data_IF_641290134988
#
_entry.id   IF_641290134988
#
_cell.length_a   1.000
_cell.length_b   1.000
_cell.length_c   1.000
_cell.angle_alpha   90.00
_cell.angle_beta   90.00
_cell.angle_gamma   90.00
#
_symmetry.space_group_name_H-M   'P 1'
#
loop_
_entity.id
_entity.type
_entity.pdbx_description
1 polymer ?
#
# COMPACT_ATOMS: atom_id res chain seq x y z
N UNK A 1 11.25 3.68 -11.34
CA UNK A 1 10.14 4.22 -12.25
C UNK A 1 9.73 5.16 -11.23
N UNK A 2 9.22 6.56 -12.54
CA UNK A 2 8.99 7.60 -11.62
C UNK A 2 7.77 7.81 -11.33
N UNK A 3 6.74 7.78 -10.42
CA UNK A 3 5.39 7.73 -10.02
C UNK A 3 5.22 8.98 -10.12
N UNK A 4 3.53 9.44 -10.48
CA UNK A 4 3.05 10.51 -10.86
C UNK A 4 2.90 11.68 -9.68
N UNK A 5 2.86 12.76 -10.00
CA UNK A 5 2.49 13.43 -9.03
C UNK A 5 1.37 13.36 -7.90
N UNK A 6 1.50 13.92 -7.13
CA UNK A 6 -0.13 13.53 -6.44
C UNK A 6 -1.04 14.37 -6.59
N UNK A 7 -1.15 14.70 -7.60
CA UNK A 7 -3.03 15.59 -7.50
C UNK A 7 -3.50 14.64 -8.64
N UNK A 8 -4.62 14.73 -8.41
CA UNK A 8 -6.06 14.17 -9.04
C UNK A 8 -5.77 14.32 -11.04
N UNK A 9 -5.10 14.96 -10.86
CA UNK A 9 -4.78 14.97 -12.94
C UNK A 9 -3.68 14.27 -13.44
N UNK A 10 -2.38 14.20 -12.51
CA UNK A 10 -1.41 13.23 -13.07
C UNK A 10 -1.72 11.95 -12.17
N UNK A 11 -2.20 11.74 -11.79
CA UNK A 11 -3.06 9.80 -11.86
C UNK A 11 -3.00 9.52 -12.57
N UNK A 12 -4.84 10.31 -12.77
CA UNK A 12 -5.51 9.98 -13.67
C UNK A 12 -4.94 10.06 -14.87
N UNK A 13 -4.06 10.56 -15.82
CA UNK A 13 -3.28 10.06 -16.16
C UNK A 13 -2.46 9.21 -16.71
N UNK A 14 -1.68 8.68 -15.45
CA UNK A 14 -1.36 7.84 -15.32
C UNK A 14 -1.53 6.53 -14.70
N UNK A 15 -2.59 6.73 -14.08
CA UNK A 15 -3.33 5.36 -13.53
C UNK A 15 -4.81 4.69 -13.73
N UNK A 16 -5.27 5.88 -15.06
CA UNK A 16 -6.91 6.16 -15.25
C UNK A 16 -7.47 6.94 -14.83
N UNK A 17 -8.92 7.31 -14.85
CA UNK A 17 -9.46 7.70 -14.24
C UNK A 17 -10.94 6.55 -13.20
N UNK A 18 -11.04 6.18 -12.17
CA UNK A 18 -11.56 5.61 -11.35
C UNK A 18 -12.99 5.54 -11.53
N UNK A 19 -13.34 7.22 -12.11
CA UNK A 19 -14.63 7.12 -12.48
C UNK A 19 -15.41 6.25 -13.73
N UNK A 20 -14.08 6.20 -14.55
CA UNK A 20 -14.78 5.72 -16.07
C UNK A 20 -15.53 4.47 -16.08
N UNK A 21 -15.97 3.47 -17.17
CA UNK A 21 -16.27 2.59 -17.28
C UNK A 21 -15.83 1.74 -17.42
N UNK A 22 -15.37 0.85 -16.76
CA UNK A 22 -14.76 -0.32 -17.18
C UNK A 22 -13.30 -0.70 -16.51
N UNK A 23 -12.95 0.99 -15.62
CA UNK A 23 -11.67 1.10 -15.09
C UNK A 23 -11.12 -0.24 -13.99
N UNK A 24 -12.25 -0.41 -13.55
CA UNK A 24 -11.54 -1.66 -12.01
C UNK A 24 -11.40 -2.73 -13.28
N UNK A 25 -11.87 -3.08 -13.56
CA UNK A 25 -11.81 -4.44 -15.13
C UNK A 25 -10.41 -4.41 -15.74
N UNK A 26 -10.04 -3.45 -16.24
CA UNK A 26 -8.77 -3.01 -16.85
C UNK A 26 -7.81 -2.32 -16.14
N UNK A 27 -7.88 -2.61 -14.86
CA UNK A 27 -6.40 -1.62 -14.26
C UNK A 27 -6.46 -2.38 -12.69
N UNK A 28 -7.16 -3.17 -11.83
CA UNK A 28 -7.07 -4.27 -11.02
C UNK A 28 -6.74 -5.38 -10.97
N UNK A 29 -5.91 -6.12 -10.29
CA UNK A 29 -5.37 -7.05 -10.37
C UNK A 29 -4.45 -7.49 -9.25
N UNK A 30 -5.45 -8.99 -8.81
CA UNK A 30 -4.79 -9.54 -7.66
C UNK A 30 -3.84 -9.80 -8.16
N UNK A 31 -2.81 -10.15 -6.88
CA UNK A 31 -1.51 -10.31 -6.65
C UNK A 31 -1.06 -11.36 -5.56
N UNK A 32 -0.62 -11.98 -5.86
CA UNK A 32 0.32 -12.52 -4.50
C UNK A 32 1.71 -12.10 -3.53
N UNK A 33 1.67 -12.42 -2.51
CA UNK A 33 3.26 -12.52 -1.85
C UNK A 33 3.61 -13.59 -2.06
N UNK A 34 5.02 -13.87 -1.98
CA UNK A 34 5.75 -15.28 -1.25
C UNK A 34 5.54 -15.74 -0.11
N UNK A 35 4.64 -14.52 0.63
CA UNK A 35 4.65 -15.24 2.16
C UNK A 35 2.39 -15.16 2.31
N UNK A 36 1.91 -15.97 3.54
CA UNK A 36 0.41 -15.99 3.79
C UNK A 36 0.51 -14.04 4.02
N UNK A 37 -1.06 -13.71 3.28
CA UNK A 37 -1.50 -12.48 3.96
C UNK A 37 -2.79 -12.31 4.65
N UNK A 38 -3.39 -11.65 5.78
CA UNK A 38 -4.03 -12.17 6.42
C UNK A 38 -5.25 -10.64 6.29
N UNK A 39 -6.21 -10.45 6.17
CA UNK A 39 -7.09 -9.38 6.47
C UNK A 39 -8.69 -9.89 7.67
N UNK A 40 -8.23 -9.32 8.50
CA UNK A 40 -8.81 -9.29 9.38
C UNK A 40 -8.76 -10.80 10.48
N UNK A 41 -7.42 -11.38 10.56
CA UNK A 41 -7.19 -12.60 10.28
C UNK A 41 -7.97 -13.70 9.65
N UNK A 42 -8.16 -13.35 8.37
CA UNK A 42 -8.91 -14.38 7.36
C UNK A 42 -7.49 -14.44 6.28
N UNK A 43 -7.13 -15.25 6.06
CA UNK A 43 -6.31 -16.13 5.19
C UNK A 43 -6.85 -15.23 3.70
N UNK A 44 -6.00 -14.48 2.85
CA UNK A 44 -6.50 -13.83 1.43
C UNK A 44 -5.32 -14.68 0.20
N UNK A 45 -6.16 -15.99 0.17
CA UNK A 45 -6.19 -16.78 -0.72
C UNK A 45 -5.31 -16.43 -2.37
N UNK A 46 -6.11 -15.37 -2.33
CA UNK A 46 -5.78 -14.64 -4.08
C UNK A 46 -5.08 -13.57 -3.97
N UNK A 47 -4.77 -13.13 -2.97
CA UNK A 47 -3.51 -12.21 -2.23
C UNK A 47 -4.63 -10.70 -2.40
N UNK A 48 -4.29 -9.62 -2.51
CA UNK A 48 -4.54 -8.34 -2.72
C UNK A 48 -4.62 -7.50 -4.10
N UNK A 49 -5.69 -7.01 -4.00
CA UNK A 49 -6.19 -6.00 -5.08
C UNK A 49 -5.90 -5.02 -5.14
N UNK A 50 -4.34 -4.98 -6.36
CA UNK A 50 -3.62 -3.50 -6.58
C UNK A 50 -4.21 -3.22 -7.84
N UNK A 51 -3.43 -1.86 -8.11
CA UNK A 51 -4.06 -1.42 -9.64
C UNK A 51 -2.23 -2.09 -9.98
N UNK A 52 -2.75 -2.45 -11.57
CA UNK A 52 -1.77 -3.15 -12.27
C UNK A 52 -0.66 -2.80 -12.63
N UNK A 53 -0.59 -1.33 -12.29
CA UNK A 53 0.91 -0.56 -12.55
C UNK A 53 1.72 -0.56 -11.20
N UNK A 54 1.44 -0.87 -10.35
CA UNK A 54 2.13 -1.41 -8.81
C UNK A 54 2.34 -2.94 -9.15
N UNK A 55 2.44 -3.62 -9.35
CA UNK A 55 2.68 -5.09 -9.30
C UNK A 55 3.94 -5.33 -9.01
N UNK A 56 4.85 -4.65 -9.95
CA UNK A 56 5.61 -5.23 -10.55
C UNK A 56 6.84 -4.47 -9.00
N UNK A 57 6.41 -3.32 -8.58
CA UNK A 57 6.91 -2.41 -7.60
C UNK A 57 7.06 -3.35 -5.95
N UNK A 58 5.08 -3.87 -6.01
CA UNK A 58 5.30 -4.44 -4.94
C UNK A 58 6.01 -6.03 -4.78
N UNK A 59 5.68 -6.38 -6.29
CA UNK A 59 6.86 -7.63 -5.96
C UNK A 59 7.74 -7.61 -5.51
N UNK A 60 8.43 -6.15 -5.97
CA UNK A 60 10.14 -6.36 -5.07
C UNK A 60 9.85 -6.16 -3.66
N UNK A 61 8.79 -4.87 -3.35
CA UNK A 61 8.92 -4.29 -1.85
C UNK A 61 8.70 -6.05 -1.01
N UNK A 62 7.80 -7.17 -1.64
CA UNK A 62 7.63 -8.22 -0.61
C UNK A 62 8.35 -9.46 -0.88
N UNK A 63 9.23 -9.89 -2.05
CA UNK A 63 10.43 -10.08 -2.09
C UNK A 63 11.40 -10.01 -0.96
N UNK A 64 11.99 -8.56 -1.32
CA UNK A 64 12.99 -8.06 -0.09
C UNK A 64 12.59 -8.19 1.51
N UNK A 65 10.71 -7.75 1.95
CA UNK A 65 10.61 -8.11 3.27
C UNK A 65 10.68 -9.53 3.30
N UNK A 66 10.82 -11.20 2.21
CA UNK A 66 10.60 -11.88 2.56
C UNK A 66 12.00 -12.78 2.81
N UNK A 67 12.97 -11.82 2.20
CA UNK A 67 14.49 -12.19 2.50
C UNK A 67 14.81 -11.83 3.49
N UNK A 68 14.34 -10.18 3.69
CA UNK A 68 14.68 -10.14 5.32
C UNK A 68 14.52 -10.39 6.94
N UNK A 69 13.12 -11.24 6.53
CA UNK A 69 12.61 -12.27 7.62
C UNK A 69 13.09 -13.55 7.51
N UNK A 70 14.06 -13.65 6.68
CA UNK A 70 14.80 -14.85 6.43
C UNK A 70 14.15 -15.99 6.11
N UNK A 71 12.53 -15.57 5.33
CA UNK A 71 11.69 -16.73 4.81
C UNK A 71 11.20 -17.84 5.46
N UNK A 72 10.77 -16.87 6.95
CA UNK A 72 10.24 -17.04 7.83
C UNK A 72 8.64 -16.39 7.78
N UNK A 73 7.76 -16.83 7.92
CA UNK A 73 6.28 -16.82 7.97
C UNK A 73 6.03 -15.73 9.60
N UNK A 74 6.65 -16.52 10.49
CA UNK A 74 6.73 -16.30 12.03
C UNK A 74 7.03 -14.78 11.98
N UNK A 75 8.69 -14.25 11.28
CA UNK A 75 8.89 -13.32 11.14
C UNK A 75 7.92 -12.36 10.48
N UNK A 76 7.35 -12.37 9.33
CA UNK A 76 7.12 -11.70 8.62
C UNK A 76 5.72 -10.73 9.82
N UNK A 77 5.07 -12.40 10.08
CA UNK A 77 4.11 -11.99 11.06
C UNK A 77 4.15 -10.87 12.68
N UNK A 78 5.37 -10.81 13.02
CA UNK A 78 5.91 -9.77 13.77
C UNK A 78 6.41 -9.03 13.71
N UNK A 79 6.43 -8.81 12.30
CA UNK A 79 6.90 -6.94 12.17
C UNK A 79 5.54 -6.61 11.25
N UNK A 80 4.46 -7.28 11.51
CA UNK A 80 2.96 -6.93 11.12
C UNK A 80 2.87 -6.87 9.68
N UNK A 81 4.01 -7.57 8.58
CA UNK A 81 3.85 -7.58 7.22
C UNK A 81 3.00 -8.48 6.60
N UNK A 82 2.29 -9.08 7.14
CA UNK A 82 1.27 -10.45 6.83
C UNK A 82 -0.43 -9.57 7.09
N UNK A 83 -0.38 -8.90 7.67
CA UNK A 83 -1.72 -7.88 8.42
C UNK A 83 -1.88 -7.27 7.23
N UNK A 84 -2.77 -6.76 6.33
CA UNK A 84 -3.25 -6.36 5.34
C UNK A 84 -4.39 -5.38 5.56
N UNK A 85 -4.04 -4.23 5.78
CA UNK A 85 -5.33 -3.21 6.03
C UNK A 85 -5.93 -2.54 4.98
N UNK A 86 -6.01 -3.02 3.79
CA UNK A 86 -6.62 -2.52 2.84
C UNK A 86 -5.78 -1.71 1.65
N UNK A 87 -6.57 -1.88 0.29
CA UNK A 87 -5.85 -1.16 -0.62
C UNK A 87 -6.73 -0.46 -1.48
N UNK A 88 -7.73 -1.31 -2.30
CA UNK A 88 -8.86 -0.58 -2.96
C UNK A 88 -9.54 -0.21 -2.36
N UNK A 89 -10.03 1.40 -1.99
CA UNK A 89 -10.88 1.49 -1.63
C UNK A 89 -11.74 3.45 -2.06
N UNK A 90 -12.74 3.16 -2.77
CA UNK A 90 -13.02 4.93 -3.19
C UNK A 90 -13.54 5.42 -2.14
N UNK A 91 -12.86 6.46 -1.91
CA UNK A 91 -13.42 7.83 -1.18
C UNK A 91 -12.37 8.30 -0.70
N UNK A 92 -12.88 9.74 -0.40
CA UNK A 92 -12.30 10.91 -0.24
C UNK A 92 -11.19 10.89 1.04
N UNK A 93 -10.16 11.57 0.90
CA UNK A 93 -9.09 11.33 2.40
C UNK A 93 -9.72 12.13 3.89
N UNK A 94 -10.27 11.46 5.08
CA UNK A 94 -10.43 12.43 5.97
C UNK A 94 -10.63 12.80 6.39
N UNK A 95 -11.98 14.20 6.45
CA UNK A 95 -11.45 15.60 6.63
C UNK A 95 -11.27 16.43 5.52
N UNK A 96 -11.46 16.33 4.11
CA UNK A 96 -10.93 16.78 3.11
C UNK A 96 -12.07 16.38 1.95
N UNK A 97 -12.23 17.12 0.86
CA UNK A 97 -12.89 16.90 -0.36
C UNK A 97 -12.09 16.05 -1.25
N UNK A 98 -10.76 16.11 -1.10
CA UNK A 98 -9.26 15.42 -2.24
C UNK A 98 -9.71 13.83 -2.35
N UNK A 99 -9.73 12.98 -2.95
CA UNK A 99 -9.95 11.65 -3.15
C UNK A 99 -8.62 11.33 -2.38
N UNK A 100 -8.70 10.00 -1.84
CA UNK A 100 -7.88 8.67 -1.71
C UNK A 100 -6.99 8.38 -2.22
N UNK A 101 -5.48 7.92 -2.06
CA UNK A 101 -4.84 7.29 -2.93
C UNK A 101 -5.47 5.48 -3.30
N UNK A 102 -6.39 5.41 -1.84
CA UNK A 102 -6.21 3.98 -1.76
C UNK A 102 -7.88 3.66 -3.27
N UNK A 103 -8.65 5.07 -3.55
CA UNK A 103 -9.35 4.80 -4.54
C UNK A 103 -8.57 4.88 -6.48
N UNK A 104 -7.35 4.79 -6.87
CA UNK A 104 -6.80 4.54 -7.76
C UNK A 104 -6.21 2.71 -7.31
N UNK A 105 -6.52 2.24 -5.88
CA UNK A 105 -5.64 0.93 -5.82
C UNK A 105 -4.20 1.19 -5.83
N UNK A 106 -3.23 2.29 -5.63
CA UNK A 106 -2.30 2.65 -5.60
C UNK A 106 -1.54 2.93 -4.33
N UNK A 107 -2.09 2.62 -3.34
CA UNK A 107 -2.12 3.17 -2.00
C UNK A 107 -2.03 1.75 -0.83
N UNK A 108 -1.76 1.33 0.01
CA UNK A 108 -1.72 0.08 1.09
C UNK A 108 -1.69 0.19 2.40
N UNK A 109 -2.62 -0.39 3.26
CA UNK A 109 -2.54 0.04 4.48
C UNK A 109 -1.60 -1.54 5.61
N UNK A 110 -1.49 -1.51 6.26
CA UNK A 110 -0.06 -2.56 6.98
C UNK A 110 -0.55 -2.40 8.19
N UNK A 111 -0.48 -3.68 8.84
CA UNK A 111 -1.21 -3.78 10.60
C UNK A 111 -1.37 -2.45 11.46
N UNK A 112 -2.66 -2.02 11.24
CA UNK A 112 -3.43 -1.06 11.53
C UNK A 112 -3.60 -0.98 12.63
N UNK A 113 -3.98 -2.38 13.45
CA UNK A 113 -4.36 -2.02 14.61
C UNK A 113 -2.74 -1.32 15.67
N UNK A 114 -1.38 -1.65 15.31
CA UNK A 114 -0.53 -1.14 16.06
C UNK A 114 0.20 0.19 15.25
N UNK A 115 -0.65 0.49 14.20
CA UNK A 115 -0.08 1.62 13.54
C UNK A 115 -1.20 2.94 12.27
N UNK A 116 -1.56 3.05 13.80
CA UNK A 116 -2.99 3.76 13.87
C UNK A 116 -2.82 5.31 13.46
N UNK A 117 -3.83 6.02 12.65
CA UNK A 117 -3.50 7.05 11.94
C UNK A 117 -3.67 8.16 12.93
N UNK A 118 -2.45 9.34 13.05
CA UNK A 118 -2.20 10.00 14.02
C UNK A 118 -0.94 9.81 15.31
N UNK A 119 -0.77 8.68 14.73
CA UNK A 119 0.06 7.91 15.87
C UNK A 119 1.53 8.03 15.97
N UNK A 120 2.06 9.08 15.17
CA UNK A 120 3.73 9.20 14.88
C UNK A 120 4.07 8.19 13.53
N UNK A 121 5.49 7.43 14.00
CA UNK A 121 5.36 6.68 13.29
C UNK A 121 4.65 4.98 13.51
N UNK A 122 4.19 5.08 14.83
CA UNK A 122 3.58 3.79 15.12
C UNK A 122 4.74 2.60 15.37
N UNK A 123 4.21 1.35 14.95
CA UNK A 123 5.32 0.04 15.44
C UNK A 123 5.50 -0.02 13.89
N UNK A 124 5.79 0.44 12.78
CA UNK A 124 6.17 0.36 11.37
C UNK A 124 7.56 -0.47 11.17
N UNK A 125 7.62 -1.55 10.88
CA UNK A 125 9.01 -2.07 10.40
C UNK A 125 9.84 -1.03 9.53
N UNK A 126 11.64 -0.85 10.09
CA UNK A 126 12.50 -0.75 9.31
C UNK A 126 12.58 -1.35 7.61
N UNK A 127 12.46 -2.62 8.12
CA UNK A 127 12.20 -3.35 7.00
C UNK A 127 11.31 -2.98 5.90
N UNK A 128 10.56 -2.94 6.41
CA UNK A 128 9.15 -2.59 5.51
C UNK A 128 9.12 -1.14 4.93
N UNK A 129 9.70 0.06 5.18
CA UNK A 129 9.82 1.49 5.24
C UNK A 129 10.64 1.66 4.29
N UNK A 130 11.92 0.51 4.61
CA UNK A 130 13.51 0.50 3.77
C UNK A 130 12.59 0.17 1.95
N UNK A 131 12.07 -0.94 2.37
CA UNK A 131 11.35 -1.68 1.11
C UNK A 131 10.20 -1.08 0.09
N UNK A 132 9.50 -0.18 0.93
CA UNK A 132 8.94 0.17 0.11
C UNK A 132 9.42 1.79 -0.50
N UNK A 133 10.40 2.17 0.27
CA UNK A 133 10.87 3.63 -0.31
C UNK A 133 11.71 2.95 -1.54
N UNK A 134 12.40 1.88 -1.25
CA UNK A 134 13.18 1.74 -2.80
C UNK A 134 12.77 0.99 -3.74
N UNK A 135 11.14 1.12 -3.24
CA UNK A 135 10.38 1.51 -4.67
C UNK A 135 9.86 2.67 -5.29
N UNK A 136 10.28 4.02 -4.69
CA UNK A 136 10.10 4.85 -4.63
C UNK A 136 8.71 4.80 -4.20
N UNK A 137 8.31 4.62 -3.24
CA UNK A 137 6.63 4.49 -2.38
C UNK A 137 7.31 5.71 -1.39
N UNK A 138 5.93 6.00 -1.13
CA UNK A 138 5.74 7.50 0.26
C UNK A 138 5.33 7.19 1.21
N UNK A 139 5.86 7.05 2.39
CA UNK A 139 5.28 6.26 3.72
C UNK A 139 5.12 7.43 4.72
N UNK A 140 3.49 7.10 4.93
CA UNK A 140 2.79 8.00 5.72
C UNK A 140 3.31 8.49 7.14
N UNK A 141 3.83 7.27 7.53
CA UNK A 141 5.04 7.87 8.81
C UNK A 141 5.74 9.21 8.71
N UNK A 142 6.12 9.37 7.68
CA UNK A 142 6.71 10.78 7.57
C UNK A 142 6.20 11.90 6.66
N UNK A 143 4.97 11.88 6.58
CA UNK A 143 4.02 13.12 6.73
C UNK A 143 3.97 14.48 7.49
N UNK A 144 3.67 15.53 7.42
CA UNK A 144 3.91 16.69 8.32
C UNK A 144 2.64 16.89 9.22
N UNK A 145 2.74 16.78 10.37
CA UNK A 145 1.28 17.23 10.77
C UNK A 145 0.76 15.97 11.08
N UNK A 146 -0.70 15.22 10.68
CA UNK A 146 -0.76 14.55 11.12
C UNK A 146 -0.31 13.25 10.52
N UNK A 147 0.34 11.70 10.93
CA UNK A 147 0.72 10.74 10.07
C UNK A 147 0.01 9.99 10.11
N UNK A 148 0.12 8.94 8.84
CA UNK A 148 -0.47 7.60 8.80
C UNK A 148 0.42 6.52 8.78
N UNK A 149 1.00 5.79 9.75
CA UNK A 149 2.18 4.85 10.06
C UNK A 149 1.76 3.86 9.16
N UNK A 150 0.52 3.11 9.06
CA UNK A 150 0.09 2.13 8.10
C UNK A 150 0.22 2.70 7.05
N UNK A 151 0.18 3.78 6.29
CA UNK A 151 0.05 3.83 4.79
C UNK A 151 1.06 4.02 4.18
N UNK A 152 1.46 3.03 3.12
CA UNK A 152 2.51 3.53 1.87
C UNK A 152 2.03 3.44 0.11
N UNK A 153 2.34 4.71 -0.10
CA UNK A 153 1.41 5.14 -1.54
C UNK A 153 2.22 4.95 -2.44
N UNK A 154 2.29 4.71 -4.17
CA UNK A 154 3.18 4.91 -5.36
C UNK A 154 2.73 6.44 -6.32
N UNK A 155 2.88 7.34 -5.20
CA UNK A 155 3.05 9.10 -5.70
C UNK A 155 4.35 9.55 -5.69
N UNK A 156 4.44 10.53 -6.05
CA UNK A 156 5.42 11.46 -5.75
C UNK A 156 5.26 13.09 -5.25
N UNK A 157 5.67 13.69 -4.36
CA UNK A 157 5.49 15.04 -4.18
C UNK A 157 6.83 16.28 -4.08
#
# INVERSE_FOLDING_TARGET
MQWPHDDTASKNAFYGDFHSPGWQALNLVHMLAPYALYYDKQLLAHGILVHKKTVDALTAVFAEIWTNCNQDQAQVDKIGMSDFGGCFNIRNIAGSNNWSNHSWAIASDWAPSTNGFNTGHGSMSQIAIDAFKRQGALWGGDYHGRTDPMHFEFVSR
#
